data_IF_661054022607
#
_entry.id   IF_661054022607
#
_cell.length_a   1.000
_cell.length_b   1.000
_cell.length_c   1.000
_cell.angle_alpha   90.00
_cell.angle_beta   90.00
_cell.angle_gamma   90.00
#
_symmetry.space_group_name_H-M   'P 1'
#
loop_
_entity.id
_entity.type
_entity.pdbx_description
1 polymer ?
#
# COMPACT_ATOMS: atom_id res chain seq x y z
N UNK A 1 -7.25 -18.91 23.84
CA UNK A 1 -5.97 -18.66 22.49
C UNK A 1 -5.26 -20.54 22.74
N UNK A 2 -4.69 -21.02 21.96
CA UNK A 2 -4.70 -21.98 21.90
C UNK A 2 -3.06 -22.71 22.21
N UNK A 3 -2.53 -23.33 23.21
CA UNK A 3 -1.37 -23.64 23.93
C UNK A 3 -0.68 -24.49 22.95
N UNK A 4 -1.02 -25.29 21.86
CA UNK A 4 -0.42 -25.90 20.67
C UNK A 4 -0.10 -25.37 19.59
N UNK A 5 -0.51 -24.24 19.46
CA UNK A 5 -0.04 -23.60 18.11
C UNK A 5 1.32 -23.35 18.10
N UNK A 6 2.21 -22.95 16.99
CA UNK A 6 3.59 -22.80 16.95
C UNK A 6 3.51 -21.94 16.33
N UNK A 7 3.91 -20.52 16.82
CA UNK A 7 4.73 -19.05 16.20
C UNK A 7 5.31 -18.61 15.86
N UNK A 8 6.46 -18.37 15.12
CA UNK A 8 7.12 -17.73 14.84
C UNK A 8 7.38 -16.23 14.36
N UNK A 9 7.21 -15.32 14.78
CA UNK A 9 7.45 -14.02 14.65
C UNK A 9 8.65 -13.03 14.13
N UNK A 10 8.51 -12.06 13.15
CA UNK A 10 9.57 -11.47 12.35
C UNK A 10 9.16 -10.04 12.54
N UNK A 11 9.59 -9.08 12.58
CA UNK A 11 9.95 -7.66 12.41
C UNK A 11 10.24 -7.41 10.96
N UNK A 12 10.58 -7.56 10.07
CA UNK A 12 11.18 -7.43 8.99
C UNK A 12 9.91 -7.26 8.13
N UNK A 13 10.28 -6.08 7.03
CA UNK A 13 9.76 -5.34 6.37
C UNK A 13 9.53 -6.21 5.17
N UNK A 14 8.86 -7.16 4.68
CA UNK A 14 8.52 -8.28 3.57
C UNK A 14 8.77 -6.87 1.99
N UNK A 15 9.87 -7.75 1.17
CA UNK A 15 9.98 -6.81 0.12
C UNK A 15 11.85 -7.10 -0.12
N UNK A 16 12.48 -6.44 -1.65
CA UNK A 16 13.20 -6.91 -2.45
C UNK A 16 14.66 -6.74 -0.71
N UNK A 17 15.18 -5.94 -0.10
CA UNK A 17 15.57 -5.61 0.77
C UNK A 17 15.80 -6.82 2.43
N UNK A 18 14.90 -7.71 2.08
CA UNK A 18 14.61 -9.05 2.98
C UNK A 18 14.87 -10.14 2.74
N UNK A 19 14.80 -10.32 1.03
CA UNK A 19 15.73 -11.79 0.63
C UNK A 19 15.96 -13.05 1.01
N UNK A 20 17.45 -12.51 1.64
CA UNK A 20 18.35 -12.52 2.60
C UNK A 20 17.89 -13.94 3.48
N UNK A 21 16.36 -13.18 4.04
CA UNK A 21 15.64 -13.66 5.21
C UNK A 21 14.91 -14.55 5.07
N UNK A 22 14.11 -14.02 3.23
CA UNK A 22 13.21 -15.11 2.78
C UNK A 22 13.51 -15.66 1.75
N UNK A 23 14.19 -16.63 1.76
CA UNK A 23 14.98 -17.18 1.07
C UNK A 23 14.14 -18.16 0.10
N UNK A 24 14.97 -19.11 -0.77
CA UNK A 24 14.30 -19.84 -1.74
C UNK A 24 13.80 -21.24 -0.63
N UNK A 25 14.96 -21.47 0.32
CA UNK A 25 14.32 -22.31 1.32
C UNK A 25 13.05 -22.23 2.54
N UNK A 26 13.12 -21.02 2.79
CA UNK A 26 11.91 -20.31 3.34
C UNK A 26 10.89 -20.54 2.95
N UNK A 27 10.85 -20.30 1.39
CA UNK A 27 9.35 -20.14 0.50
C UNK A 27 9.18 -22.26 0.67
N UNK A 28 9.86 -22.70 0.49
CA UNK A 28 9.76 -23.88 -0.26
C UNK A 28 9.10 -25.22 0.64
N UNK A 29 9.75 -24.46 1.77
CA UNK A 29 8.99 -24.83 3.14
C UNK A 29 7.60 -24.43 3.85
N UNK A 30 6.69 -23.57 2.66
CA UNK A 30 5.74 -23.24 3.10
C UNK A 30 4.83 -23.48 2.75
N UNK A 31 3.40 -24.13 2.92
CA UNK A 31 2.60 -24.62 2.37
C UNK A 31 1.68 -23.43 1.88
N UNK A 32 1.42 -22.41 1.95
CA UNK A 32 0.83 -21.22 1.45
C UNK A 32 1.20 -19.94 2.17
N UNK A 33 0.47 -18.91 1.86
CA UNK A 33 0.42 -17.21 2.02
C UNK A 33 -0.46 -16.73 2.30
N UNK A 34 -0.53 -15.93 3.49
CA UNK A 34 -1.83 -15.30 3.70
C UNK A 34 -1.40 -14.10 4.05
N UNK A 35 -1.81 -13.03 2.77
CA UNK A 35 -1.40 -11.36 2.86
C UNK A 35 -2.24 -10.53 3.99
N UNK A 36 -1.92 -9.59 4.99
CA UNK A 36 -2.82 -8.42 5.40
C UNK A 36 -1.85 -7.47 5.26
N UNK A 37 -1.84 -7.28 3.97
CA UNK A 37 -0.84 -5.74 3.99
C UNK A 37 -1.68 -4.66 3.78
N UNK A 38 -1.10 -3.83 3.83
CA UNK A 38 -1.78 -1.69 3.74
C UNK A 38 -2.11 -1.12 2.22
N UNK A 39 -0.49 -1.90 1.70
CA UNK A 39 0.40 -0.89 0.44
C UNK A 39 -0.02 -1.71 -0.90
N UNK A 40 -0.47 -1.96 -1.93
CA UNK A 40 -0.22 -2.28 -3.32
C UNK A 40 1.22 -2.66 -3.57
N UNK A 41 2.24 -1.64 -3.47
CA UNK A 41 3.96 -2.03 -3.94
C UNK A 41 4.15 -3.38 -2.83
N UNK A 42 4.01 -3.88 -1.64
CA UNK A 42 4.45 -4.98 -1.02
C UNK A 42 3.26 -6.00 -1.20
N UNK A 43 1.72 -5.79 -1.50
CA UNK A 43 0.95 -7.01 -2.18
C UNK A 43 1.23 -7.79 -3.69
N UNK A 44 2.10 -6.67 -4.61
CA UNK A 44 2.34 -7.14 -5.79
C UNK A 44 3.61 -7.43 -5.95
N UNK A 45 4.39 -7.18 -4.49
CA UNK A 45 6.09 -7.86 -4.48
C UNK A 45 5.66 -9.74 -4.09
N UNK A 46 4.57 -9.73 -2.91
CA UNK A 46 4.27 -10.75 -2.81
C UNK A 46 3.32 -12.24 -4.01
N UNK A 47 2.77 -11.30 -4.67
CA UNK A 47 2.04 -11.89 -5.51
C UNK A 47 3.39 -12.56 -6.37
N UNK A 48 3.89 -11.97 -7.23
CA UNK A 48 5.19 -12.46 -7.66
C UNK A 48 5.95 -13.35 -7.20
N UNK A 49 6.42 -13.07 -5.73
CA UNK A 49 7.42 -14.53 -4.78
C UNK A 49 6.21 -15.88 -5.22
N UNK A 50 4.99 -15.46 -4.71
CA UNK A 50 3.75 -16.95 -4.98
C UNK A 50 3.78 -17.49 -6.16
N UNK A 51 3.56 -16.58 -6.91
CA UNK A 51 3.81 -17.17 -8.99
C UNK A 51 5.18 -17.94 -8.85
N UNK A 52 6.12 -17.36 -8.56
CA UNK A 52 7.64 -17.60 -8.67
C UNK A 52 7.76 -18.91 -7.84
N UNK A 53 7.57 -19.43 -6.93
CA UNK A 53 7.47 -20.34 -6.38
C UNK A 53 6.29 -21.68 -6.22
N UNK A 54 5.12 -21.26 -6.49
CA UNK A 54 3.99 -21.40 -7.11
C UNK A 54 3.06 -22.07 -5.34
N UNK A 55 3.33 -20.64 -4.87
CA UNK A 55 2.81 -20.84 -3.60
C UNK A 55 1.26 -20.73 -3.54
N UNK A 56 0.28 -20.82 -2.69
CA UNK A 56 -1.27 -20.56 -3.06
C UNK A 56 -1.14 -19.39 -1.78
N UNK A 57 -1.82 -18.13 -2.42
CA UNK A 57 -1.84 -17.08 -1.49
C UNK A 57 -3.22 -16.81 -1.27
N UNK A 58 -3.58 -16.10 0.03
CA UNK A 58 -4.79 -15.76 0.40
C UNK A 58 -5.04 -13.93 0.69
N UNK A 59 -4.87 -13.31 -0.54
CA UNK A 59 -5.39 -11.76 -0.77
C UNK A 59 -6.18 -11.06 0.26
N UNK A 60 -5.99 -9.78 1.07
CA UNK A 60 -7.27 -9.60 1.87
C UNK A 60 -6.85 -8.38 1.86
N UNK A 61 -8.07 -7.46 1.95
CA UNK A 61 -8.10 -5.76 1.81
C UNK A 61 -9.30 -5.20 2.35
N UNK A 62 -9.44 -4.02 3.20
CA UNK A 62 -10.50 -3.79 4.00
C UNK A 62 -10.51 -2.04 3.22
N UNK A 63 -11.47 -0.70 3.47
CA UNK A 63 -11.54 0.26 3.06
C UNK A 63 -12.92 0.61 3.33
N UNK A 64 -12.29 0.62 4.79
CA UNK A 64 -13.52 1.67 5.62
C UNK A 64 -14.78 0.59 6.12
N UNK A 65 -15.69 0.35 5.16
CA UNK A 65 -16.82 -0.50 5.98
C UNK A 65 -16.88 -1.79 4.83
N UNK A 66 -16.08 -1.46 3.44
CA UNK A 66 -15.99 -2.69 2.20
C UNK A 66 -14.91 -3.66 2.73
N UNK A 67 -15.07 -4.88 2.18
CA UNK A 67 -14.07 -5.83 2.52
C UNK A 67 -13.58 -6.89 0.93
N UNK A 68 -12.38 -6.75 0.76
CA UNK A 68 -12.10 -7.79 -0.21
C UNK A 68 -11.48 -8.77 -0.02
N UNK A 69 -11.46 -10.02 -0.49
CA UNK A 69 -10.79 -11.45 -0.72
C UNK A 69 -10.73 -12.17 -1.70
N UNK A 70 -9.23 -12.70 -1.88
CA UNK A 70 -9.00 -13.05 -3.38
C UNK A 70 -7.85 -14.10 -3.09
N UNK A 71 -8.07 -14.95 -3.97
CA UNK A 71 -7.37 -16.47 -3.75
C UNK A 71 -6.69 -16.54 -4.95
N UNK A 72 -5.38 -16.89 -4.69
CA UNK A 72 -4.28 -17.06 -6.03
C UNK A 72 -4.17 -18.53 -5.86
N UNK A 73 -4.26 -19.42 -6.52
CA UNK A 73 -4.40 -20.89 -6.80
C UNK A 73 -3.60 -21.02 -8.12
N UNK A 74 -1.75 -21.97 -7.68
CA UNK A 74 -1.27 -22.36 -8.73
C UNK A 74 -1.74 -23.17 -9.55
N UNK A 75 -1.44 -22.31 -11.14
CA UNK A 75 -1.65 -23.51 -12.78
C UNK A 75 -3.43 -23.53 -12.49
N UNK A 76 -4.28 -22.76 -11.44
CA UNK A 76 -5.78 -22.63 -11.75
C UNK A 76 -6.42 -21.16 -11.50
N UNK A 77 -5.80 -20.34 -11.12
CA UNK A 77 -6.53 -19.33 -11.18
C UNK A 77 -5.02 -17.95 -11.62
N UNK A 78 -5.66 -16.93 -11.92
CA UNK A 78 -5.15 -16.14 -12.41
C UNK A 78 -4.53 -15.25 -10.92
N UNK A 79 -2.93 -14.53 -11.62
CA UNK A 79 -2.44 -13.87 -10.54
C UNK A 79 -3.65 -12.37 -9.48
N UNK A 80 -2.85 -12.01 -8.90
CA UNK A 80 -3.84 -10.60 -8.28
C UNK A 80 -2.93 -9.70 -9.33
N UNK A 81 -1.78 -9.76 -9.67
CA UNK A 81 -1.42 -8.81 -10.77
C UNK A 81 -1.77 -8.94 -11.96
N UNK A 82 -2.74 -9.80 -12.33
CA UNK A 82 -2.90 -10.51 -13.52
C UNK A 82 -4.54 -8.71 -13.59
N UNK A 83 -5.14 -8.28 -12.62
CA UNK A 83 -5.92 -7.32 -12.94
C UNK A 83 -5.49 -5.84 -11.75
N UNK A 84 -5.89 -5.05 -12.80
CA UNK A 84 -5.49 -3.55 -12.05
C UNK A 84 -6.66 -2.81 -11.55
N UNK A 85 -6.44 -2.61 -10.65
CA UNK A 85 -7.01 -2.03 -9.36
C UNK A 85 -6.85 -0.43 -9.74
N UNK A 86 -7.75 0.37 -9.79
CA UNK A 86 -8.05 2.02 -10.20
C UNK A 86 -7.29 2.43 -9.93
N UNK A 87 -6.52 3.65 -10.23
CA UNK A 87 -5.30 4.54 -9.34
C UNK A 87 -6.28 5.39 -8.73
N UNK A 88 -5.42 5.24 -7.42
CA UNK A 88 -5.39 6.39 -6.46
C UNK A 88 -6.28 7.93 -6.73
N UNK A 89 -7.16 8.61 -6.74
CA UNK A 89 -7.44 9.80 -6.85
C UNK A 89 -6.64 10.79 -7.03
N UNK A 90 -6.00 11.27 -7.53
CA UNK A 90 -5.15 12.24 -7.33
C UNK A 90 -5.29 13.83 -7.82
N UNK A 91 -5.83 14.61 -7.32
CA UNK A 91 -6.43 15.71 -7.64
C UNK A 91 -5.14 16.88 -8.91
N UNK A 92 -5.48 17.02 -9.40
CA UNK A 92 -4.91 17.85 -10.64
C UNK A 92 -4.07 19.36 -10.27
N UNK A 93 -2.81 19.39 -10.75
CA UNK A 93 -1.66 19.99 -9.65
C UNK A 93 -2.86 21.83 -10.21
N UNK A 94 -3.02 22.22 -11.45
CA UNK A 94 -3.51 23.46 -11.70
C UNK A 94 -5.35 23.46 -10.60
N UNK A 95 -5.62 22.82 -10.33
CA UNK A 95 -6.67 23.01 -9.34
C UNK A 95 -6.09 22.73 -8.09
N UNK A 96 -4.79 22.36 -7.58
CA UNK A 96 -4.58 22.43 -5.97
C UNK A 96 -3.86 23.82 -5.85
N UNK A 97 -2.96 24.14 -7.26
CA UNK A 97 -2.29 25.33 -7.10
C UNK A 97 -3.23 26.98 -7.26
N UNK A 98 -3.87 27.28 -7.74
CA UNK A 98 -4.79 28.45 -8.66
C UNK A 98 -6.18 28.15 -8.12
N UNK A 99 -6.84 27.07 -8.09
CA UNK A 99 -8.41 27.12 -7.97
C UNK A 99 -9.05 25.86 -6.71
N UNK A 100 -8.35 25.71 -5.48
CA UNK A 100 -9.13 25.05 -4.65
C UNK A 100 -10.48 25.20 -4.26
N UNK A 101 -11.32 24.05 -4.53
CA UNK A 101 -12.80 24.28 -4.57
C UNK A 101 -13.54 23.37 -3.73
N UNK A 102 -12.75 22.71 -3.10
CA UNK A 102 -13.05 21.38 -2.06
C UNK A 102 -11.81 21.65 -0.87
N UNK A 103 -12.92 20.93 0.52
CA UNK A 103 -11.76 20.88 1.59
C UNK A 103 -10.51 20.28 1.36
N UNK A 104 -10.69 19.24 0.25
CA UNK A 104 -9.49 18.32 0.27
C UNK A 104 -8.44 18.51 -0.65
N UNK A 105 -8.58 19.57 -1.44
CA UNK A 105 -7.88 20.28 -2.02
C UNK A 105 -7.02 21.14 -0.75
N UNK A 106 -7.33 22.09 -0.53
CA UNK A 106 -6.62 22.64 0.72
C UNK A 106 -5.48 21.53 1.62
N UNK A 107 -6.20 20.77 2.63
CA UNK A 107 -5.38 19.28 2.99
C UNK A 107 -4.53 19.42 2.53
N UNK A 108 -4.82 18.51 1.05
CA UNK A 108 -3.68 18.54 -0.18
C UNK A 108 -2.47 19.46 -0.37
N UNK A 109 -2.56 20.83 -0.14
CA UNK A 109 -2.03 21.89 -0.60
C UNK A 109 -0.79 21.97 0.66
N UNK A 110 -1.71 22.18 2.27
CA UNK A 110 -1.43 21.85 3.42
C UNK A 110 -0.02 20.69 3.57
N UNK A 111 -0.42 19.25 3.39
CA UNK A 111 0.05 18.22 3.25
C UNK A 111 1.60 18.49 2.50
N UNK A 112 1.43 19.09 1.06
CA UNK A 112 2.56 19.73 -0.01
C UNK A 112 3.14 20.44 0.61
N UNK A 113 2.94 21.60 0.70
CA UNK A 113 3.65 22.58 1.33
C UNK A 113 4.25 22.38 2.61
N UNK A 114 4.14 21.44 2.95
CA UNK A 114 4.81 20.89 4.61
C UNK A 114 6.29 19.95 4.44
N UNK A 115 6.36 19.32 2.59
CA UNK A 115 7.18 18.74 2.30
C UNK A 115 8.21 19.41 1.68
N UNK A 116 8.10 20.73 1.18
CA UNK A 116 8.91 21.58 0.80
C UNK A 116 9.54 22.37 1.63
N UNK A 117 8.94 22.48 2.73
CA UNK A 117 9.37 23.23 3.63
C UNK A 117 10.72 23.05 4.71
N UNK A 118 12.27 23.02 3.85
CA UNK A 118 13.47 22.90 4.23
C UNK A 118 13.43 24.86 4.65
N UNK A 119 12.94 25.45 3.32
CA UNK A 119 13.06 27.32 3.95
C UNK A 119 11.79 28.07 3.95
N UNK A 120 10.66 28.04 2.93
CA UNK A 120 9.89 28.33 2.72
C UNK A 120 8.71 29.03 3.91
N UNK A 121 8.29 30.18 4.25
CA UNK A 121 7.17 30.35 5.10
C UNK A 121 5.85 29.89 4.43
N UNK A 122 4.91 29.64 5.67
CA UNK A 122 3.70 29.40 5.17
C UNK A 122 2.61 30.41 4.72
N UNK A 123 2.73 31.25 4.61
CA UNK A 123 2.45 33.08 4.02
C UNK A 123 2.65 32.83 2.94
N UNK A 124 3.54 31.99 1.91
CA UNK A 124 3.38 32.35 0.37
C UNK A 124 2.79 31.43 -0.58
N UNK A 125 1.85 30.53 0.15
CA UNK A 125 1.28 29.25 -0.37
C UNK A 125 -0.58 29.46 0.01
N UNK A 126 -0.55 30.41 0.49
CA UNK A 126 -2.59 30.47 1.04
C UNK A 126 -2.76 31.18 0.11
N UNK A 127 -3.45 31.42 -0.85
CA UNK A 127 -4.57 32.32 -1.77
C UNK A 127 -4.81 33.47 -0.32
N UNK A 128 -4.46 34.60 -0.39
CA UNK A 128 -4.80 35.58 0.30
C UNK A 128 -6.02 36.00 1.14
N UNK A 129 -7.35 35.06 0.71
CA UNK A 129 -8.41 35.17 1.59
C UNK A 129 -8.60 33.96 2.71
N UNK A 130 -8.24 33.31 3.23
CA UNK A 130 -7.87 32.32 4.43
C UNK A 130 -6.97 32.49 5.55
N UNK A 131 -6.41 34.39 5.32
CA UNK A 131 -5.59 34.49 6.69
C UNK A 131 -6.60 35.63 7.37
N UNK A 132 -8.06 35.89 7.54
CA UNK A 132 -9.15 36.52 8.09
C UNK A 132 -10.01 35.68 8.59
N UNK A 133 -10.26 34.74 8.78
CA UNK A 133 -10.93 33.94 9.81
C UNK A 133 -10.74 32.98 10.43
#
# INVERSE_FOLDING_TARGET
MNPHIRVTSHQNRVGPDTERIYDDDFFQNLDGVTNALDNVDARMYMDRRCVYYRKPLLESGTLGTKGNVQVVIPFLTESYSSSQDPPEKSIPICTLKNFPNAIEHTLQVISIGGREQGTGTLASWLPTPLLFL
#
